data_IF_437232760316
#
_entry.id   IF_437232760316
#
_cell.length_a   1.000
_cell.length_b   1.000
_cell.length_c   1.000
_cell.angle_alpha   90.00
_cell.angle_beta   90.00
_cell.angle_gamma   90.00
#
_symmetry.space_group_name_H-M   'P 1'
#
loop_
_entity.id
_entity.type
_entity.pdbx_description
1 polymer ?
#
# COMPACT_ATOMS: atom_id res chain seq x y z
N UNK A 1 -20.37 -35.95 26.85
CA UNK A 1 -21.04 -34.57 26.57
C UNK A 1 -20.29 -33.86 26.02
N UNK A 2 -21.13 -34.18 24.34
CA UNK A 2 -20.94 -32.95 23.00
C UNK A 2 -21.16 -31.60 23.39
N UNK A 3 -20.08 -31.05 23.49
CA UNK A 3 -20.15 -29.28 23.50
C UNK A 3 -20.80 -29.42 22.04
N UNK A 4 -22.13 -28.74 22.33
CA UNK A 4 -22.87 -28.22 21.34
C UNK A 4 -22.19 -27.33 20.50
N UNK A 5 -21.84 -27.58 19.00
CA UNK A 5 -20.85 -26.84 18.22
C UNK A 5 -21.65 -25.44 17.80
N UNK A 6 -21.22 -24.33 18.90
CA UNK A 6 -21.91 -22.85 18.30
C UNK A 6 -21.54 -22.56 16.79
N UNK A 7 -22.78 -21.92 15.94
CA UNK A 7 -22.28 -21.75 14.72
C UNK A 7 -21.76 -20.02 14.71
N UNK A 8 -20.96 -19.94 13.69
CA UNK A 8 -20.29 -18.57 13.65
C UNK A 8 -21.17 -17.67 13.13
N UNK A 9 -21.34 -16.85 13.37
CA UNK A 9 -21.92 -15.23 13.03
C UNK A 9 -21.08 -14.51 12.64
N UNK A 10 -21.93 -13.66 11.18
CA UNK A 10 -21.55 -12.81 10.13
C UNK A 10 -21.61 -11.67 10.94
N UNK A 11 -20.10 -10.88 11.63
CA UNK A 11 -20.28 -9.27 11.52
C UNK A 11 -19.89 -8.69 10.20
N UNK A 12 -20.79 -7.80 10.41
CA UNK A 12 -20.00 -6.29 9.30
C UNK A 12 -18.99 -5.31 10.20
N UNK A 13 -17.78 -5.34 9.18
CA UNK A 13 -16.60 -4.93 9.43
C UNK A 13 -16.50 -3.11 7.91
N UNK A 14 -16.50 -2.56 8.40
CA UNK A 14 -15.98 -1.32 7.62
C UNK A 14 -15.10 -0.87 7.38
N UNK A 15 -14.78 -0.37 6.26
CA UNK A 15 -13.37 -0.32 5.69
C UNK A 15 -13.77 1.52 5.45
N UNK A 16 -13.32 2.44 5.86
CA UNK A 16 -13.28 3.96 5.83
C UNK A 16 -12.81 3.94 4.67
N UNK A 17 -11.08 3.98 4.37
CA UNK A 17 -10.79 4.40 3.28
C UNK A 17 -11.09 4.50 1.80
N UNK A 18 -12.26 3.07 2.12
CA UNK A 18 -12.48 2.71 0.38
C UNK A 18 -14.17 2.91 0.75
N UNK A 19 -15.02 3.54 2.02
CA UNK A 19 -16.36 3.34 2.13
C UNK A 19 -16.69 2.30 1.92
N UNK A 20 -16.46 0.99 2.14
CA UNK A 20 -17.07 -0.06 1.79
C UNK A 20 -17.10 -0.77 3.18
N UNK A 21 -18.22 -2.07 3.61
CA UNK A 21 -18.31 -2.78 4.20
C UNK A 21 -18.08 -4.29 3.66
N UNK A 22 -17.33 -5.30 4.50
CA UNK A 22 -17.01 -6.56 4.10
C UNK A 22 -17.50 -7.72 5.63
N UNK A 23 -17.94 -8.96 5.38
CA UNK A 23 -18.74 -9.43 6.40
C UNK A 23 -17.53 -10.47 6.92
N UNK A 24 -16.99 -10.41 8.16
CA UNK A 24 -16.29 -11.62 8.49
C UNK A 24 -16.96 -12.63 9.46
N UNK A 25 -16.71 -13.60 9.55
CA UNK A 25 -17.20 -14.62 10.30
C UNK A 25 -16.39 -15.05 11.81
N UNK A 26 -17.64 -14.80 13.35
CA UNK A 26 -16.62 -15.27 14.42
C UNK A 26 -17.52 -15.97 15.29
N UNK A 27 -17.59 -16.11 16.11
CA UNK A 27 -17.90 -16.92 17.02
C UNK A 27 -18.41 -15.66 18.22
N UNK A 28 -17.61 -14.83 18.34
CA UNK A 28 -17.87 -13.45 19.20
C UNK A 28 -17.17 -12.21 18.69
N UNK A 29 -17.60 -11.46 19.11
CA UNK A 29 -16.71 -9.76 18.55
C UNK A 29 -15.22 -9.54 18.65
N UNK A 30 -15.18 -10.03 19.78
CA UNK A 30 -13.19 -9.98 20.59
C UNK A 30 -12.47 -11.10 19.64
N UNK A 31 -13.32 -11.93 18.67
CA UNK A 31 -12.20 -12.43 17.88
C UNK A 31 -11.56 -11.86 16.91
N UNK A 32 -12.95 -10.75 16.47
CA UNK A 32 -12.38 -10.37 15.32
C UNK A 32 -11.07 -9.34 15.48
N UNK A 33 -10.81 -8.92 16.59
CA UNK A 33 -9.96 -7.94 16.65
C UNK A 33 -8.58 -8.68 16.47
N UNK A 34 -7.77 -7.86 15.69
CA UNK A 34 -6.41 -8.22 14.94
C UNK A 34 -6.57 -9.30 13.85
N UNK A 35 -7.40 -9.61 13.30
CA UNK A 35 -7.21 -10.51 12.45
C UNK A 35 -7.40 -9.54 10.98
N UNK A 36 -6.46 -9.95 10.05
CA UNK A 36 -6.03 -9.24 8.61
C UNK A 36 -7.04 -9.97 7.54
N UNK A 37 -7.43 -8.53 6.91
CA UNK A 37 -8.22 -8.54 5.89
C UNK A 37 -7.59 -8.14 4.58
N UNK A 38 -7.72 -9.34 3.83
CA UNK A 38 -7.26 -8.88 2.11
C UNK A 38 -8.31 -8.55 1.68
N UNK A 39 -8.02 -7.43 0.82
CA UNK A 39 -8.95 -6.71 -0.37
C UNK A 39 -8.71 -6.30 -1.69
N UNK A 40 -9.16 -6.90 -2.40
CA UNK A 40 -8.88 -6.49 -3.52
C UNK A 40 -9.32 -5.18 -4.44
N UNK A 41 -8.74 -4.15 -4.82
CA UNK A 41 -9.24 -2.65 -5.21
C UNK A 41 -8.68 -2.94 -6.48
N UNK A 42 -9.00 -3.48 -7.37
CA UNK A 42 -8.53 -3.61 -9.38
C UNK A 42 -9.49 -3.63 -9.21
N UNK A 43 -11.16 -3.41 -9.56
CA UNK A 43 -12.50 -2.89 -9.39
C UNK A 43 -12.42 -1.18 -9.20
N UNK A 44 -12.00 -0.91 -7.86
CA UNK A 44 -12.10 0.59 -7.72
C UNK A 44 -11.33 1.44 -8.21
N UNK A 45 -10.15 0.90 -8.86
CA UNK A 45 -8.91 1.57 -9.39
C UNK A 45 -8.99 1.55 -10.46
N UNK A 46 -9.66 1.25 -11.49
CA UNK A 46 -10.41 0.97 -12.95
C UNK A 46 -9.23 0.18 -13.28
N UNK A 47 -8.85 -1.12 -13.29
CA UNK A 47 -7.73 -1.76 -13.84
C UNK A 47 -6.65 -1.75 -13.12
N UNK A 48 -6.35 -0.77 -12.16
CA UNK A 48 -5.05 -0.78 -10.99
C UNK A 48 -4.97 -2.18 -10.24
N UNK A 49 -4.06 -3.14 -10.57
CA UNK A 49 -4.47 -4.16 -9.77
C UNK A 49 -3.58 -4.06 -8.64
N UNK A 50 -4.12 -3.90 -7.14
CA UNK A 50 -3.65 -3.99 -5.91
C UNK A 50 -4.11 -3.97 -5.19
N UNK A 51 -3.68 -5.25 -3.99
CA UNK A 51 -4.09 -5.79 -2.59
C UNK A 51 -3.96 -4.71 -1.39
N UNK A 52 -5.13 -4.61 -0.63
CA UNK A 52 -5.09 -3.66 0.47
C UNK A 52 -4.92 -4.90 1.40
N UNK A 53 -4.30 -4.78 2.68
CA UNK A 53 -4.02 -5.69 3.80
C UNK A 53 -4.39 -4.72 4.97
N UNK A 54 -5.88 -4.73 5.38
CA UNK A 54 -6.74 -4.06 6.42
C UNK A 54 -6.16 -5.23 8.09
N UNK A 55 -5.82 -4.01 9.00
CA UNK A 55 -6.24 -4.92 10.31
C UNK A 55 -7.65 -4.48 11.01
N UNK A 56 -8.54 -5.36 11.01
CA UNK A 56 -9.89 -5.25 12.36
C UNK A 56 -9.60 -4.79 13.41
N UNK A 57 -9.98 -3.65 14.16
CA UNK A 57 -9.99 -2.91 15.55
C UNK A 57 -11.40 -3.04 15.55
N UNK A 58 -11.65 -3.66 17.11
CA UNK A 58 -13.06 -4.06 17.56
C UNK A 58 -13.42 -2.29 18.04
N UNK A 59 -13.99 -1.63 18.16
CA UNK A 59 -14.84 -0.49 19.14
C UNK A 59 -16.30 -1.36 19.67
N UNK A 60 -16.74 -0.95 20.85
CA UNK A 60 -17.64 -1.39 21.63
C UNK A 60 -18.95 -1.78 20.55
N UNK A 61 -19.40 -1.03 19.68
CA UNK A 61 -20.08 -1.30 18.88
C UNK A 61 -20.58 -0.72 17.07
N UNK A 62 -18.81 -1.18 17.01
CA UNK A 62 -18.51 -1.09 15.53
C UNK A 62 -16.68 -1.77 15.50
N UNK A 63 -16.52 -2.72 14.42
CA UNK A 63 -15.76 -2.94 13.95
C UNK A 63 -15.22 -2.45 13.00
N UNK A 64 -14.13 -1.55 12.32
CA UNK A 64 -13.38 -0.77 12.04
C UNK A 64 -12.49 -1.65 11.28
N UNK A 65 -11.35 -0.79 10.56
CA UNK A 65 -10.57 -1.80 9.98
C UNK A 65 -9.21 -0.49 9.38
N UNK A 66 -7.87 -0.61 9.91
CA UNK A 66 -6.82 0.16 9.88
C UNK A 66 -6.21 -0.77 8.70
N UNK A 67 -5.76 0.21 7.85
CA UNK A 67 -4.50 -0.27 6.41
C UNK A 67 -3.11 -0.67 7.15
N UNK A 68 -2.85 -1.87 7.29
CA UNK A 68 -1.33 -2.26 7.67
C UNK A 68 -0.87 -2.28 6.07
N UNK A 69 -1.12 -3.00 4.88
CA UNK A 69 -0.12 -3.22 3.94
C UNK A 69 -0.78 -2.56 2.81
N UNK A 70 0.00 -1.91 1.69
CA UNK A 70 -0.59 -2.17 0.20
C UNK A 70 0.38 -3.00 -0.83
N UNK A 71 -0.18 -3.69 -1.66
CA UNK A 71 0.80 -3.95 -2.36
C UNK A 71 0.19 -4.29 -3.71
N UNK A 72 1.02 -3.84 -4.87
CA UNK A 72 0.71 -4.16 -6.50
C UNK A 72 0.94 -5.67 -6.53
N UNK A 73 0.36 -5.83 -7.46
CA UNK A 73 -0.40 -7.34 -7.76
C UNK A 73 0.77 -7.08 -9.01
N UNK A 74 1.86 -8.82 -8.87
CA UNK A 74 2.81 -8.87 -10.14
C UNK A 74 2.85 -9.16 -11.44
N UNK A 75 1.32 -9.30 -11.92
CA UNK A 75 0.60 -9.50 -12.87
C UNK A 75 1.10 -7.77 -13.80
N UNK A 76 0.40 -7.18 -12.73
CA UNK A 76 0.27 -5.27 -13.47
C UNK A 76 1.82 -5.08 -13.52
N UNK A 77 2.80 -5.20 -12.85
CA UNK A 77 3.99 -5.32 -13.17
C UNK A 77 4.70 -5.87 -13.90
N UNK A 78 4.51 -7.08 -14.26
CA UNK A 78 4.63 -7.70 -15.46
C UNK A 78 4.51 -7.06 -17.05
N UNK A 79 3.28 -6.78 -16.60
CA UNK A 79 2.46 -6.18 -18.14
C UNK A 79 2.89 -4.61 -18.50
N UNK A 80 3.18 -3.56 -17.19
CA UNK A 80 4.06 -2.83 -17.52
C UNK A 80 5.53 -3.02 -18.13
N UNK A 81 6.58 -4.22 -17.68
CA UNK A 81 7.80 -4.22 -18.30
C UNK A 81 7.51 -4.37 -19.64
N UNK A 82 8.39 -3.71 -19.94
CA UNK A 82 8.83 -4.01 -22.07
C UNK A 82 10.06 -4.51 -22.10
N UNK A 83 10.24 -4.69 -23.50
CA UNK A 83 11.95 -5.25 -23.40
C UNK A 83 12.99 -3.94 -24.05
N UNK A 84 13.37 -3.61 -23.41
CA UNK A 84 14.45 -2.42 -23.85
C UNK A 84 14.08 -1.41 -22.78
N UNK A 85 13.60 -1.32 -21.48
CA UNK A 85 13.64 -0.69 -20.44
C UNK A 85 14.64 -1.15 -19.31
N UNK A 86 14.29 -0.03 -18.31
CA UNK A 86 15.37 -0.65 -17.24
C UNK A 86 14.02 -0.01 -16.33
N UNK A 87 14.50 -1.39 -15.14
CA UNK A 87 13.07 -0.90 -13.92
C UNK A 87 14.60 -0.11 -12.97
N UNK A 88 13.80 0.68 -12.02
CA UNK A 88 14.45 1.31 -10.73
C UNK A 88 13.87 0.58 -9.64
N UNK A 89 13.87 -0.52 -8.22
CA UNK A 89 13.45 -0.35 -7.28
C UNK A 89 14.45 -0.22 -6.00
N UNK A 90 14.02 0.85 -5.29
CA UNK A 90 14.32 0.68 -3.66
C UNK A 90 13.74 0.00 -2.73
N UNK A 91 14.41 -0.18 -1.59
CA UNK A 91 13.65 -0.13 -0.10
C UNK A 91 13.96 -0.05 0.98
N UNK A 92 13.57 0.97 1.68
CA UNK A 92 13.94 2.02 2.93
C UNK A 92 12.32 2.07 3.89
N UNK A 93 13.07 2.32 4.86
CA UNK A 93 11.96 3.06 6.08
C UNK A 93 12.13 4.46 5.88
N UNK A 94 11.13 4.57 6.45
CA UNK A 94 10.51 6.33 6.57
C UNK A 94 9.63 6.17 7.69
N UNK A 95 10.39 7.22 8.67
CA UNK A 95 9.15 8.10 9.61
C UNK A 95 8.41 8.96 9.20
N UNK A 96 7.13 8.68 9.56
CA UNK A 96 5.73 9.13 9.78
C UNK A 96 5.62 9.61 10.74
N UNK A 97 5.03 10.10 11.02
CA UNK A 97 4.14 11.43 12.51
C UNK A 97 4.02 10.29 13.36
N UNK A 98 3.16 9.31 13.07
CA UNK A 98 2.70 8.29 13.85
C UNK A 98 3.35 7.31 13.87
N UNK A 99 3.61 6.50 12.69
CA UNK A 99 4.41 5.21 13.05
C UNK A 99 5.83 5.13 11.75
N UNK A 100 6.53 4.15 11.48
CA UNK A 100 7.46 4.22 10.75
C UNK A 100 6.93 3.08 9.30
N UNK A 101 7.02 3.36 8.25
CA UNK A 101 6.43 2.74 7.31
C UNK A 101 7.65 1.92 5.98
N UNK A 102 7.85 0.87 6.04
CA UNK A 102 8.48 0.51 4.95
C UNK A 102 7.68 0.89 3.24
N UNK A 103 8.99 1.04 2.82
CA UNK A 103 7.91 1.91 1.19
C UNK A 103 9.28 1.04 0.69
N UNK A 104 8.31 0.45 -1.38
CA UNK A 104 9.45 -0.01 -1.79
C UNK A 104 8.49 0.48 -3.32
N UNK A 105 9.34 2.13 -4.02
CA UNK A 105 9.11 2.32 -5.36
C UNK A 105 9.64 1.81 -6.09
N UNK A 106 9.02 1.71 -7.66
CA UNK A 106 9.06 0.55 -8.70
C UNK A 106 8.98 1.61 -9.77
N UNK A 107 10.05 2.16 -10.33
CA UNK A 107 9.90 3.32 -11.43
C UNK A 107 10.44 2.21 -12.49
N UNK A 108 9.73 2.85 -13.71
CA UNK A 108 10.28 2.26 -15.07
C UNK A 108 10.57 3.41 -15.94
N UNK A 109 11.82 3.06 -16.41
CA UNK A 109 12.68 4.27 -17.79
C UNK A 109 11.93 4.08 -18.97
N UNK A 110 11.31 4.98 -20.43
CA UNK A 110 11.56 4.71 -21.30
C UNK A 110 12.31 4.01 -22.14
N UNK A 111 13.50 3.95 -21.93
CA UNK A 111 14.59 3.26 -22.90
C UNK A 111 15.45 2.65 -21.25
N UNK A 112 16.38 1.69 -22.46
CA UNK A 112 17.98 1.73 -21.30
C UNK A 112 18.59 2.96 -20.96
N UNK A 113 18.93 2.85 -20.12
CA UNK A 113 19.76 4.04 -19.25
C UNK A 113 21.03 3.79 -18.79
N UNK A 114 21.78 4.69 -18.81
CA UNK A 114 23.22 4.22 -17.83
C UNK A 114 23.24 4.02 -16.70
N UNK A 115 24.06 3.19 -15.74
CA UNK A 115 23.99 3.28 -13.99
C UNK A 115 24.17 4.30 -13.50
N UNK A 116 24.49 5.15 -13.86
CA UNK A 116 24.98 6.49 -13.20
C UNK A 116 22.95 7.46 -13.30
N UNK A 117 22.44 7.25 -14.66
CA UNK A 117 21.10 7.80 -14.32
C UNK A 117 20.05 7.01 -13.46
N UNK A 118 20.19 5.62 -13.54
CA UNK A 118 19.39 4.63 -12.32
C UNK A 118 19.89 5.16 -10.84
N UNK A 119 21.00 5.51 -10.81
CA UNK A 119 21.38 5.33 -8.99
C UNK A 119 20.94 6.71 -8.77
N UNK A 120 20.72 7.95 -9.19
CA UNK A 120 20.44 9.10 -9.29
C UNK A 120 18.91 9.31 -9.60
N UNK A 121 18.48 8.79 -9.89
CA UNK A 121 16.94 8.42 -9.71
C UNK A 121 16.38 7.54 -8.61
N UNK A 122 17.66 6.65 -8.38
CA UNK A 122 17.01 5.83 -7.02
C UNK A 122 16.86 6.65 -5.77
N UNK A 123 17.98 7.71 -5.38
CA UNK A 123 18.47 8.61 -4.74
C UNK A 123 17.46 9.56 -4.86
N UNK A 124 17.24 10.44 -5.59
CA UNK A 124 16.28 11.47 -5.88
C UNK A 124 14.76 10.98 -5.33
N UNK A 125 14.55 9.74 -5.65
CA UNK A 125 13.05 9.13 -5.22
C UNK A 125 13.36 9.02 -3.94
N UNK A 126 13.98 8.21 -3.02
CA UNK A 126 14.44 7.92 -1.89
C UNK A 126 14.28 9.38 -0.90
N UNK A 127 15.17 10.53 -1.23
CA UNK A 127 15.16 11.90 -1.03
C UNK A 127 13.30 12.27 -0.55
N UNK A 128 13.08 12.32 -2.19
CA UNK A 128 11.64 13.03 -2.29
C UNK A 128 10.37 12.33 -1.27
N UNK A 129 10.55 10.89 -1.09
CA UNK A 129 9.67 9.80 -0.67
C UNK A 129 9.69 10.53 0.76
N UNK A 130 10.84 10.37 1.57
CA UNK A 130 11.04 10.80 3.05
C UNK A 130 10.81 12.05 3.24
N UNK A 131 11.11 12.76 2.26
CA UNK A 131 10.47 14.63 2.76
C UNK A 131 8.80 14.47 2.59
N UNK A 132 8.28 14.46 1.29
CA UNK A 132 6.87 13.87 1.39
C UNK A 132 5.70 13.07 2.54
N UNK A 133 6.63 12.24 2.79
CA UNK A 133 6.23 11.39 4.21
C UNK A 133 6.46 12.07 5.87
N UNK A 134 7.09 13.00 5.90
CA UNK A 134 7.46 13.53 7.25
C UNK A 134 6.22 13.55 8.42
N UNK A 135 5.86 14.94 7.56
CA UNK A 135 4.76 15.88 7.84
C UNK A 135 3.13 15.43 7.46
N UNK A 136 2.82 13.67 7.01
CA UNK A 136 1.83 13.25 7.09
C UNK A 136 1.63 12.07 7.98
N UNK A 137 0.09 11.91 8.14
CA UNK A 137 -0.16 10.50 9.03
C UNK A 137 0.10 9.46 8.06
N UNK A 138 -0.14 8.21 8.65
CA UNK A 138 -0.06 6.80 7.70
C UNK A 138 -1.57 6.48 7.01
N UNK A 139 -2.89 6.96 7.34
CA UNK A 139 -3.78 7.04 6.59
C UNK A 139 -4.55 7.75 5.29
N UNK A 140 -3.23 9.27 5.56
CA UNK A 140 -3.22 10.05 4.72
C UNK A 140 -2.53 9.84 3.60
N UNK A 141 -1.60 8.77 3.69
CA UNK A 141 -0.83 8.71 3.03
C UNK A 141 -1.38 7.05 1.66
N UNK A 142 -1.63 6.45 3.00
CA UNK A 142 -3.13 4.89 2.12
C UNK A 142 -3.68 5.84 1.08
N UNK A 143 -4.48 6.86 1.33
CA UNK A 143 -5.36 7.55 0.77
C UNK A 143 -4.85 8.24 -0.25
N UNK A 144 -3.54 8.81 -0.49
CA UNK A 144 -3.02 9.63 -1.18
C UNK A 144 -2.23 8.77 -2.44
N UNK A 145 -1.90 7.54 -2.18
CA UNK A 145 -1.84 6.57 -2.88
C UNK A 145 -2.52 6.13 -3.18
N UNK A 146 -3.57 5.77 -2.77
CA UNK A 146 -5.24 5.23 -3.66
C UNK A 146 -5.38 6.21 -4.72
N UNK A 147 -5.10 7.89 -4.49
CA UNK A 147 -5.53 8.97 -5.39
C UNK A 147 -4.26 9.20 -6.49
N UNK A 148 -3.63 7.90 -6.56
CA UNK A 148 -2.43 8.54 -7.06
C UNK A 148 -1.71 9.84 -7.49
N UNK A 149 -1.72 10.73 -5.93
CA UNK A 149 -0.93 11.61 -5.88
C UNK A 149 0.13 11.65 -5.87
N UNK A 150 0.85 11.11 -4.81
CA UNK A 150 2.23 10.63 -4.35
C UNK A 150 3.03 10.49 -5.70
N UNK A 151 2.32 9.72 -6.66
CA UNK A 151 3.12 8.68 -7.67
C UNK A 151 3.48 9.87 -9.14
N UNK A 152 2.67 10.97 -9.21
CA UNK A 152 2.36 12.29 -9.87
C UNK A 152 3.05 13.25 -9.63
N UNK A 153 3.35 13.45 -8.38
CA UNK A 153 4.18 14.32 -8.18
C UNK A 153 5.64 13.84 -7.93
N UNK A 154 5.89 12.94 -7.57
CA UNK A 154 7.33 11.98 -7.41
C UNK A 154 7.33 11.99 -9.31
N UNK A 155 6.24 11.73 -9.98
CA UNK A 155 7.20 11.52 -11.49
C UNK A 155 7.20 12.86 -12.23
N UNK A 156 6.80 14.15 -11.98
CA UNK A 156 7.15 14.92 -12.18
C UNK A 156 8.48 15.47 -11.87
N UNK A 157 8.64 15.65 -10.84
CA UNK A 157 10.31 15.38 -10.19
C UNK A 157 11.19 14.95 -10.92
N UNK A 158 10.88 13.38 -10.74
CA UNK A 158 11.52 13.13 -11.85
C UNK A 158 12.16 12.71 -12.93
N UNK A 159 10.81 13.66 -13.79
CA UNK A 159 11.39 13.68 -15.01
C UNK A 159 12.48 14.77 -15.78
N UNK A 160 12.52 15.22 -14.50
CA UNK A 160 13.55 15.98 -14.59
C UNK A 160 15.16 15.57 -14.76
N UNK A 161 15.29 14.19 -14.11
CA UNK A 161 16.58 13.51 -14.45
C UNK A 161 16.30 13.15 -15.92
N UNK A 162 15.32 11.98 -16.01
CA UNK A 162 15.02 11.18 -17.26
C UNK A 162 13.34 11.30 -16.61
N UNK A 163 12.84 11.04 -18.19
CA UNK A 163 11.09 10.98 -18.71
C UNK A 163 11.22 9.65 -18.21
N UNK A 164 9.79 8.75 -17.21
CA UNK A 164 10.32 7.41 -16.71
C UNK A 164 8.12 7.30 -17.56
N UNK A 165 8.63 5.84 -18.00
CA UNK A 165 7.28 5.58 -18.36
C UNK A 165 6.41 5.20 -16.81
N UNK A 166 6.33 4.10 -16.14
CA UNK A 166 6.16 3.98 -15.10
C UNK A 166 6.38 4.58 -13.65
N UNK A 167 5.98 5.17 -12.76
CA UNK A 167 6.03 5.67 -11.15
C UNK A 167 5.26 5.28 -10.35
N UNK A 168 5.14 3.91 -9.32
CA UNK A 168 4.43 3.53 -8.91
C UNK A 168 5.55 3.00 -7.67
N UNK A 169 3.94 2.78 -6.33
CA UNK A 169 4.70 2.06 -4.54
C UNK A 169 4.35 0.60 -5.02
N UNK A 170 5.26 -0.06 -5.13
CA UNK A 170 5.25 -1.37 -5.13
C UNK A 170 4.56 -2.60 -3.65
N UNK A 171 5.23 -1.73 -3.05
CA UNK A 171 4.86 -2.19 -1.84
C UNK A 171 4.64 -0.81 -1.24
N UNK A 172 3.79 -0.83 0.00
CA UNK A 172 4.11 0.21 1.47
C UNK A 172 3.19 -0.30 2.70
N UNK A 173 4.12 -0.70 3.44
CA UNK A 173 3.81 -2.02 5.02
C UNK A 173 4.20 -1.05 5.78
N UNK A 174 3.10 -1.21 7.41
CA UNK A 174 3.50 -0.17 8.17
C UNK A 174 4.21 -1.49 9.42
N UNK A 175 5.58 -0.54 9.40
CA UNK A 175 6.17 -1.77 10.43
C UNK A 175 5.41 -0.60 11.84
N UNK A 176 4.65 -1.94 12.24
CA UNK A 176 4.39 -1.73 13.68
C UNK A 176 5.72 -1.81 14.58
N UNK A 177 6.35 -1.58 15.63
CA UNK A 177 7.17 -1.69 16.26
C UNK A 177 6.83 -2.47 17.45
N UNK A 178 7.05 -3.94 16.97
CA UNK A 178 6.50 -5.19 18.44
C UNK A 178 7.10 -4.81 19.24
N UNK A 179 6.62 -4.21 20.34
CA UNK A 179 7.10 -4.42 21.66
C UNK A 179 7.00 -5.35 22.21
#
# INVERSE_FOLDING_TARGET
MVLAKKKKKFFDVEIPIVNKTTQLQAYELKELEGKLITYDLTRILRGKSMLMQLKVKTTEEKTTSIPRQIKLLPYFLKRMMRKGTNYVEDSFSAKCKNTELKIKPFLITRRKVSRAVRKALREKAREEIIEYIKNKNSEDIFQEILKNQLQKSLSIKLKKIYPLSLCEIRILKVIDKKE
#
